data_IF_789167858588
#
_entry.id   IF_789167858588
#
_cell.length_a   1.000
_cell.length_b   1.000
_cell.length_c   1.000
_cell.angle_alpha   90.00
_cell.angle_beta   90.00
_cell.angle_gamma   90.00
#
_symmetry.space_group_name_H-M   'P 1'
#
loop_
_entity.id
_entity.type
_entity.pdbx_description
1 polymer ?
#
# COMPACT_ATOMS: atom_id res chain seq x y z
N UNK A 1 15.41 0.16 7.74
CA UNK A 1 14.45 0.04 9.12
C UNK A 1 14.24 1.32 9.00
N UNK A 2 13.01 1.35 8.81
CA UNK A 2 12.30 2.70 9.17
C UNK A 2 11.48 2.07 10.60
N UNK A 3 11.81 3.42 11.61
CA UNK A 3 11.55 3.19 13.29
C UNK A 3 10.57 4.32 13.34
N UNK A 4 9.84 4.44 13.54
CA UNK A 4 8.71 5.66 13.91
C UNK A 4 8.96 5.60 15.70
N UNK A 5 8.92 7.04 16.36
CA UNK A 5 9.10 7.02 17.69
C UNK A 5 7.46 7.12 17.98
N UNK A 6 7.75 6.35 19.57
CA UNK A 6 6.39 5.86 20.09
C UNK A 6 5.53 7.40 19.68
N UNK A 7 4.02 6.61 19.19
CA UNK A 7 3.33 7.85 19.18
C UNK A 7 3.38 8.63 18.08
N UNK A 8 4.78 8.74 17.05
CA UNK A 8 5.05 8.77 15.90
C UNK A 8 3.86 8.34 14.63
N UNK A 9 3.25 9.33 13.55
CA UNK A 9 2.51 9.12 12.34
C UNK A 9 3.26 9.15 11.54
N UNK A 10 2.97 8.39 10.35
CA UNK A 10 3.86 8.19 8.82
C UNK A 10 2.52 8.39 7.83
N UNK A 11 2.68 9.30 7.12
CA UNK A 11 1.68 9.16 5.30
C UNK A 11 2.88 8.57 4.15
N UNK A 12 2.25 7.22 3.52
CA UNK A 12 3.03 6.71 2.94
C UNK A 12 1.97 6.99 1.37
N UNK A 13 2.93 7.80 0.63
CA UNK A 13 2.22 7.45 -1.33
C UNK A 13 3.15 6.95 -2.37
N UNK A 14 2.62 6.41 -2.63
CA UNK A 14 3.45 5.54 -3.87
C UNK A 14 2.29 4.67 -5.12
N UNK A 15 3.18 4.67 -6.41
CA UNK A 15 2.15 3.83 -7.30
C UNK A 15 2.13 2.55 -6.91
N UNK A 16 0.61 2.79 -7.48
CA UNK A 16 0.37 1.01 -7.18
C UNK A 16 0.52 0.10 -8.31
N UNK A 17 0.85 -1.06 -7.64
CA UNK A 17 1.33 -1.94 -8.76
C UNK A 17 0.80 -1.97 -10.42
N UNK A 18 -0.60 -2.23 -10.07
CA UNK A 18 -1.70 -1.60 -11.32
C UNK A 18 -1.46 -0.42 -12.13
N UNK A 19 -0.35 0.38 -11.92
CA UNK A 19 -0.36 1.54 -12.09
C UNK A 19 1.35 1.64 -13.22
N UNK A 20 0.94 1.60 -14.70
CA UNK A 20 2.22 1.54 -15.29
C UNK A 20 3.68 2.23 -14.95
N UNK A 21 2.97 3.96 -14.06
CA UNK A 21 4.15 4.21 -13.49
C UNK A 21 4.77 3.71 -12.67
N UNK A 22 4.36 2.68 -11.65
CA UNK A 22 5.22 1.84 -10.93
C UNK A 22 6.12 0.56 -11.64
N UNK A 23 5.86 0.15 -12.98
CA UNK A 23 6.70 -1.18 -13.61
C UNK A 23 7.60 -0.07 -14.65
N UNK A 24 6.90 0.95 -15.16
CA UNK A 24 7.72 1.42 -16.32
C UNK A 24 9.09 2.45 -15.85
N UNK A 25 9.19 2.83 -14.12
CA UNK A 25 10.30 3.50 -14.05
C UNK A 25 11.65 2.40 -13.59
N UNK A 26 12.51 2.55 -13.90
CA UNK A 26 13.67 1.91 -13.84
C UNK A 26 14.53 1.56 -12.39
N UNK A 27 14.09 3.08 -11.41
CA UNK A 27 14.09 3.39 -10.42
C UNK A 27 13.27 2.65 -9.35
N UNK A 28 12.58 2.05 -9.68
CA UNK A 28 11.55 0.99 -8.68
C UNK A 28 11.66 0.10 -8.40
N UNK A 29 12.19 -0.29 -6.90
CA UNK A 29 12.23 -1.21 -6.09
C UNK A 29 11.47 -2.22 -6.22
N UNK A 30 11.72 -3.65 -6.71
CA UNK A 30 10.50 -4.99 -6.67
C UNK A 30 10.39 -5.48 -5.13
N UNK A 31 9.37 -6.06 -4.43
CA UNK A 31 8.14 -5.91 -5.52
C UNK A 31 7.69 -4.72 -5.87
N UNK A 32 6.61 -4.36 -6.33
CA UNK A 32 5.63 -3.33 -6.48
C UNK A 32 4.64 -3.33 -5.59
N UNK A 33 4.63 -1.94 -4.85
CA UNK A 33 3.60 -1.99 -4.08
C UNK A 33 2.20 -2.36 -4.37
N UNK A 34 0.81 -2.95 -3.08
CA UNK A 34 -0.35 -3.43 -3.28
C UNK A 34 -0.86 -2.86 -2.42
N UNK A 35 -2.33 -3.13 -1.69
CA UNK A 35 -2.76 -2.41 -0.89
C UNK A 35 -2.31 -3.51 0.47
N UNK A 36 -2.50 -4.90 0.19
CA UNK A 36 -1.82 -6.14 0.68
C UNK A 36 -0.71 -5.82 1.31
N UNK A 37 0.77 -5.00 0.79
CA UNK A 37 1.70 -4.96 1.42
C UNK A 37 2.22 -4.20 2.30
N UNK A 38 0.64 -3.61 3.04
CA UNK A 38 1.33 -2.60 4.22
C UNK A 38 0.89 -4.00 5.76
N UNK A 39 0.24 -4.94 5.27
CA UNK A 39 -0.31 -6.05 6.31
C UNK A 39 0.85 -6.65 6.84
N UNK A 40 1.77 -6.67 5.97
CA UNK A 40 3.52 -7.29 6.76
C UNK A 40 4.25 -6.56 7.47
N UNK A 41 3.45 -4.90 7.81
CA UNK A 41 4.65 -4.15 8.81
C UNK A 41 3.40 -4.46 9.90
N UNK A 42 2.38 -5.04 10.37
CA UNK A 42 1.59 -5.01 11.52
C UNK A 42 2.01 -6.56 11.99
N UNK A 43 2.59 -6.85 12.87
CA UNK A 43 3.07 -8.33 13.91
C UNK A 43 1.68 -9.09 14.44
N UNK A 44 0.56 -8.43 14.25
CA UNK A 44 -0.47 -9.31 14.81
C UNK A 44 -1.07 -10.37 13.38
N UNK A 45 -1.27 -9.60 12.83
CA UNK A 45 -1.03 -9.87 11.47
C UNK A 45 -0.18 -11.08 10.60
N UNK A 46 0.90 -10.94 10.47
CA UNK A 46 2.04 -12.05 10.60
C UNK A 46 1.58 -13.41 11.29
N UNK A 47 1.50 -12.69 12.70
CA UNK A 47 1.30 -14.16 13.78
C UNK A 47 0.26 -14.73 13.49
N UNK A 48 -0.82 -14.52 13.31
CA UNK A 48 -2.06 -14.95 12.94
C UNK A 48 -1.78 -15.78 11.61
N UNK A 49 -1.66 -14.84 10.58
CA UNK A 49 -1.14 -15.86 9.04
C UNK A 49 0.08 -16.99 9.19
N UNK A 50 1.04 -16.93 10.51
CA UNK A 50 2.09 -18.22 10.28
C UNK A 50 3.23 -17.49 9.55
N UNK A 51 3.40 -16.23 9.73
CA UNK A 51 4.53 -15.26 8.76
C UNK A 51 5.75 -14.58 9.68
N UNK A 52 5.87 -15.59 10.48
CA UNK A 52 6.75 -15.04 11.58
C UNK A 52 8.23 -15.67 11.07
N UNK A 53 8.59 -16.66 9.96
CA UNK A 53 9.77 -17.24 9.69
C UNK A 53 9.96 -16.46 8.44
N UNK A 54 11.05 -17.37 7.82
CA UNK A 54 11.84 -16.58 7.17
C UNK A 54 11.36 -16.48 5.35
N UNK A 55 11.66 -15.55 4.77
CA UNK A 55 12.28 -14.02 5.01
C UNK A 55 11.33 -12.84 5.69
N UNK A 56 10.44 -13.13 6.41
CA UNK A 56 9.33 -12.35 7.17
C UNK A 56 9.57 -12.07 8.54
N UNK A 57 10.86 -11.72 9.31
CA UNK A 57 10.81 -11.66 10.65
C UNK A 57 11.76 -10.36 10.50
N UNK A 58 10.20 -8.99 10.00
CA UNK A 58 10.49 -7.77 10.54
C UNK A 58 9.96 -7.35 11.98
N UNK A 59 10.76 -6.45 12.42
CA UNK A 59 10.70 -5.59 13.59
C UNK A 59 9.97 -4.78 13.81
N UNK A 60 9.22 -4.16 12.59
CA UNK A 60 8.23 -3.47 12.58
C UNK A 60 6.91 -4.09 12.99
N UNK A 61 5.79 -3.32 14.32
CA UNK A 61 4.84 -3.64 14.54
C UNK A 61 3.93 -1.82 14.42
N UNK A 62 3.45 -1.85 13.34
CA UNK A 62 2.10 -0.95 12.80
C UNK A 62 1.27 -1.22 12.71
N UNK A 63 0.37 -0.62 13.19
CA UNK A 63 -1.11 -0.16 12.73
C UNK A 63 -1.22 0.86 11.44
N UNK A 64 -2.09 0.49 10.37
CA UNK A 64 -2.11 1.09 9.14
C UNK A 64 -3.59 1.43 8.70
N UNK A 65 -3.82 1.82 7.94
CA UNK A 65 -5.02 2.44 7.14
C UNK A 65 -4.43 2.74 5.32
N UNK A 66 -4.86 1.85 4.62
CA UNK A 66 -4.65 2.16 3.56
C UNK A 66 -6.11 2.70 2.47
N UNK A 67 -5.51 2.94 1.50
CA UNK A 67 -6.83 3.19 0.26
C UNK A 67 -5.74 3.98 -0.83
N UNK A 68 -6.60 4.41 -2.20
CA UNK A 68 -6.68 4.80 -3.16
C UNK A 68 -6.32 6.16 -3.37
N UNK A 69 -5.61 6.45 -4.04
CA UNK A 69 -5.66 7.78 -5.44
C UNK A 69 -6.18 7.10 -6.50
N UNK A 70 -7.61 7.26 -6.93
CA UNK A 70 -7.79 7.20 -8.55
C UNK A 70 -7.02 7.86 -9.24
N UNK A 71 -6.94 7.07 -10.48
CA UNK A 71 -6.76 8.00 -11.91
C UNK A 71 -7.44 9.13 -12.15
N UNK A 72 -6.97 10.27 -12.34
CA UNK A 72 -7.17 11.42 -12.69
C UNK A 72 -8.59 11.37 -13.93
N UNK A 73 -8.44 10.67 -14.18
CA UNK A 73 -9.39 10.04 -15.32
C UNK A 73 -10.78 9.89 -14.67
N UNK A 74 -10.67 9.89 -13.67
CA UNK A 74 -11.89 9.44 -12.92
C UNK A 74 -12.54 10.10 -12.02
N UNK A 75 -12.00 10.93 -12.09
CA UNK A 75 -11.91 12.24 -10.69
C UNK A 75 -13.48 12.90 -10.53
N UNK A 76 -13.73 13.13 -11.97
CA UNK A 76 -15.52 13.60 -12.78
C UNK A 76 -16.22 12.19 -12.07
N UNK A 77 -15.99 11.46 -12.32
CA UNK A 77 -16.58 9.97 -12.41
C UNK A 77 -17.54 9.82 -10.85
N UNK A 78 -18.39 9.04 -10.99
CA UNK A 78 -19.25 8.89 -9.62
C UNK A 78 -18.90 7.82 -8.74
N UNK A 79 -18.62 7.45 -7.14
CA UNK A 79 -17.98 7.32 -6.02
C UNK A 79 -17.85 5.55 -6.50
N UNK A 80 -19.23 5.15 -7.59
CA UNK A 80 -19.11 3.57 -7.62
C UNK A 80 -18.49 3.23 -8.76
N UNK A 81 -18.16 4.27 -9.61
CA UNK A 81 -17.40 3.83 -10.94
C UNK A 81 -15.70 4.25 -10.47
N UNK A 82 -15.58 4.88 -9.70
CA UNK A 82 -14.03 4.75 -9.26
C UNK A 82 -14.18 3.80 -8.45
N UNK A 83 -14.49 3.30 -7.59
CA UNK A 83 -14.57 2.52 -6.79
C UNK A 83 -14.24 0.79 -7.79
N UNK A 84 -15.08 1.37 -8.43
CA UNK A 84 -15.10 -0.25 -9.27
C UNK A 84 -13.83 -0.27 -10.30
N UNK A 85 -13.47 0.75 -10.97
CA UNK A 85 -12.42 1.21 -11.69
C UNK A 85 -10.94 0.72 -11.07
N UNK A 86 -11.15 1.19 -9.76
CA UNK A 86 -9.78 0.94 -8.44
C UNK A 86 -9.59 -0.27 -8.52
N UNK A 87 -10.76 -1.19 -8.15
CA UNK A 87 -11.11 -2.74 -7.80
C UNK A 87 -10.46 -3.55 -9.45
N UNK A 88 -10.81 -3.01 -10.25
CA UNK A 88 -10.88 -4.03 -11.89
C UNK A 88 -10.13 -4.05 -12.87
N UNK A 89 -9.57 -2.16 -12.91
CA UNK A 89 -8.95 -2.35 -14.28
C UNK A 89 -7.39 -1.45 -13.89
N UNK A 90 -6.58 -1.92 -14.70
CA UNK A 90 -5.12 -1.51 -15.04
C UNK A 90 -5.22 0.33 -14.86
N UNK A 91 -4.37 0.51 -14.54
CA UNK A 91 -4.19 2.33 -14.21
C UNK A 91 -5.81 2.81 -13.56
N UNK A 92 -6.45 2.10 -12.95
CA UNK A 92 -7.87 2.65 -12.12
C UNK A 92 -7.39 3.43 -10.89
N UNK A 93 -6.24 2.62 -10.11
CA UNK A 93 -5.45 3.39 -8.50
C UNK A 93 -4.23 3.93 -9.44
N UNK A 94 -3.93 5.59 -9.37
CA UNK A 94 -3.06 5.96 -9.71
C UNK A 94 -1.30 5.92 -8.43
N UNK A 95 -1.95 5.98 -7.16
CA UNK A 95 -1.08 5.51 -5.94
C UNK A 95 -1.64 4.86 -4.95
N UNK A 96 -1.39 3.90 -3.70
CA UNK A 96 -1.46 3.91 -2.83
C UNK A 96 -1.51 5.23 -1.99
N UNK A 97 -2.30 5.47 -1.25
CA UNK A 97 -2.04 5.88 0.27
C UNK A 97 -2.38 5.39 1.68
N UNK A 98 -1.17 5.20 1.93
CA UNK A 98 -1.40 4.23 3.53
C UNK A 98 -1.15 5.52 4.77
N UNK A 99 -1.31 5.78 5.80
CA UNK A 99 -0.71 5.95 7.10
C UNK A 99 -1.09 4.59 8.08
N UNK A 100 0.66 5.00 8.60
CA UNK A 100 1.01 4.03 9.63
C UNK A 100 1.35 4.62 10.79
N UNK A 101 1.03 4.19 12.11
CA UNK A 101 0.74 4.70 13.20
C UNK A 101 1.59 3.22 14.25
N UNK A 102 2.30 3.51 15.25
CA UNK A 102 3.11 3.13 16.16
C UNK A 102 2.35 3.39 17.61
#
# INVERSE_FOLDING_TARGET
>A
MAYLSPGGEMTIICPHARSNRAVQDLTHEWPPIVWESFLYFNRGWRKANGLEHFPYPTKCDFDFSYGDIPHPDFNEKSQDEKSFAVNHYWNGAADVHAAVGC
#
